data_IF_063138192551
#
_entry.id   IF_063138192551
#
_cell.length_a   1.000
_cell.length_b   1.000
_cell.length_c   1.000
_cell.angle_alpha   90.00
_cell.angle_beta   90.00
_cell.angle_gamma   90.00
#
_symmetry.space_group_name_H-M   'P 1'
#
loop_
_entity.id
_entity.type
_entity.pdbx_description
1 polymer ?
#
# COMPACT_ATOMS: atom_id res chain seq x y z
N UNK A 1 7.00 4.03 -21.27
CA UNK A 1 7.78 3.99 -19.97
C UNK A 1 6.44 3.32 -19.14
N UNK A 2 6.84 1.89 -19.24
CA UNK A 2 6.05 1.23 -18.81
C UNK A 2 6.30 0.90 -16.84
N UNK A 3 5.16 1.21 -16.53
CA UNK A 3 4.99 0.73 -14.38
C UNK A 3 3.85 0.21 -13.88
N UNK A 4 4.28 0.31 -12.32
CA UNK A 4 2.56 -0.02 -12.19
C UNK A 4 2.73 0.68 -10.47
N UNK A 5 1.62 0.86 -10.41
CA UNK A 5 1.43 2.19 -9.43
C UNK A 5 0.30 1.22 -8.19
N UNK A 6 1.16 1.42 -6.89
CA UNK A 6 0.46 0.39 -5.29
C UNK A 6 -0.23 1.72 -4.33
N UNK A 7 -1.55 1.48 -5.10
CA UNK A 7 -2.61 1.99 -3.83
C UNK A 7 -2.91 0.83 -2.63
N UNK A 8 -2.39 1.50 -1.55
CA UNK A 8 -2.68 0.62 -0.16
C UNK A 8 -4.48 0.80 0.33
N UNK A 9 -4.86 -0.28 0.39
CA UNK A 9 -6.34 -0.63 0.68
C UNK A 9 -6.40 -0.30 2.29
N UNK A 10 -7.55 0.29 3.11
CA UNK A 10 -7.66 0.27 4.37
C UNK A 10 -9.03 -0.77 4.19
N UNK A 11 -9.14 -1.45 4.90
CA UNK A 11 -10.67 -2.07 5.35
C UNK A 11 -11.32 -1.96 6.76
N UNK A 12 -10.81 -0.96 7.25
CA UNK A 12 -11.75 -0.53 8.64
C UNK A 12 -11.43 -1.15 9.72
N UNK A 13 -10.13 -2.13 9.95
CA UNK A 13 -9.89 -2.50 11.16
C UNK A 13 -10.48 -1.79 12.63
N UNK A 14 -11.00 -2.32 13.75
CA UNK A 14 -11.55 -1.53 14.54
C UNK A 14 -12.58 -0.80 14.20
N UNK A 15 -13.30 -0.43 13.23
CA UNK A 15 -14.13 0.11 13.07
C UNK A 15 -15.41 -0.67 12.95
N UNK A 16 -16.67 -0.33 13.44
CA UNK A 16 -17.82 -0.90 13.93
C UNK A 16 -18.53 -2.01 12.54
N UNK A 17 -19.21 -3.02 13.16
CA UNK A 17 -19.03 -4.21 12.01
C UNK A 17 -19.42 -3.85 10.60
N UNK A 18 -20.44 -2.77 10.83
CA UNK A 18 -21.55 -2.47 9.62
C UNK A 18 -20.32 -1.60 8.58
N UNK A 19 -19.20 -0.95 9.26
CA UNK A 19 -18.51 -0.28 8.32
C UNK A 19 -17.37 -0.82 7.98
N UNK A 20 -16.82 -1.66 8.73
CA UNK A 20 -15.80 -3.26 8.22
C UNK A 20 -16.09 -4.00 6.44
N UNK A 21 -15.00 -3.72 6.09
CA UNK A 21 -14.72 -4.78 4.72
C UNK A 21 -15.14 -3.94 3.59
N UNK A 22 -15.57 -2.45 3.76
CA UNK A 22 -15.65 -2.09 2.66
C UNK A 22 -14.10 -1.81 2.21
N UNK A 23 -13.67 -1.54 1.05
CA UNK A 23 -12.30 -1.02 0.78
C UNK A 23 -12.26 0.53 0.44
N UNK A 24 -11.34 1.08 1.42
CA UNK A 24 -11.22 2.57 1.18
C UNK A 24 -9.40 2.90 1.16
N UNK A 25 -9.12 4.05 -0.01
CA UNK A 25 -8.00 4.15 -0.11
C UNK A 25 -7.33 4.23 1.55
N UNK A 26 -5.94 3.85 1.78
CA UNK A 26 -5.37 3.82 3.11
C UNK A 26 -4.49 5.20 2.68
N UNK A 27 -4.36 6.01 3.30
CA UNK A 27 -3.57 7.56 3.64
C UNK A 27 -2.78 7.38 5.28
N UNK A 28 -1.93 8.21 4.69
CA UNK A 28 -0.80 9.06 5.77
C UNK A 28 -0.23 8.19 6.68
N UNK A 29 0.05 7.49 7.75
CA UNK A 29 1.01 6.94 8.07
C UNK A 29 0.57 5.52 7.87
N UNK A 30 -0.72 5.05 7.60
CA UNK A 30 -1.18 3.82 7.66
C UNK A 30 -0.70 3.03 6.44
N UNK A 31 -1.11 4.01 4.99
CA UNK A 31 -0.39 3.64 3.80
C UNK A 31 1.29 3.87 3.58
N UNK A 32 1.63 4.66 4.39
CA UNK A 32 3.18 4.18 4.88
C UNK A 32 3.67 2.81 5.00
N UNK A 33 2.92 2.14 6.73
CA UNK A 33 3.55 1.57 6.89
C UNK A 33 3.09 -0.72 5.85
N UNK A 34 2.13 0.04 5.17
CA UNK A 34 1.62 -0.95 4.00
C UNK A 34 2.08 -1.04 3.21
N UNK A 35 3.16 -0.02 2.80
CA UNK A 35 3.87 0.48 1.43
C UNK A 35 4.89 -0.36 2.03
N UNK A 36 6.28 0.42 3.14
CA UNK A 36 7.25 -0.49 3.79
C UNK A 36 7.24 -2.07 4.05
N UNK A 37 5.88 -2.24 4.44
CA UNK A 37 5.87 -3.70 4.85
C UNK A 37 5.98 -4.26 3.52
N UNK A 38 5.29 -3.87 2.43
CA UNK A 38 5.44 -4.51 1.21
C UNK A 38 6.53 -5.08 0.35
N UNK A 39 7.35 -3.45 0.76
CA UNK A 39 9.13 -3.43 0.13
C UNK A 39 9.83 -4.64 0.97
N UNK A 40 9.48 -4.26 2.30
CA UNK A 40 10.41 -5.51 2.60
C UNK A 40 10.45 -6.88 1.96
N UNK A 41 9.12 -7.23 1.69
CA UNK A 41 8.90 -8.49 1.89
C UNK A 41 9.20 -8.63 0.45
N UNK A 42 8.87 -8.06 -1.05
CA UNK A 42 9.57 -7.60 -2.19
C UNK A 42 11.22 -7.99 -2.25
N UNK A 43 11.72 -7.30 -1.27
CA UNK A 43 13.22 -7.04 -1.50
C UNK A 43 13.94 -8.47 -1.75
N UNK A 44 13.36 -9.66 -0.96
CA UNK A 44 14.04 -11.09 -1.77
C UNK A 44 13.64 -11.35 -3.01
N UNK A 45 13.04 -10.71 -3.89
CA UNK A 45 12.77 -10.59 -5.26
C UNK A 45 13.90 -9.43 -6.08
N UNK A 46 13.97 -9.11 -5.38
CA UNK A 46 14.69 -7.84 -6.19
C UNK A 46 13.74 -6.61 -6.58
N UNK A 47 13.01 -6.67 -5.97
CA UNK A 47 11.77 -5.35 -6.64
C UNK A 47 11.85 -4.29 -5.86
N UNK A 48 11.81 -3.16 -6.09
CA UNK A 48 12.09 -1.67 -5.71
C UNK A 48 10.86 -0.67 -5.95
N UNK A 49 10.12 -0.54 -4.81
CA UNK A 49 8.63 0.18 -5.01
C UNK A 49 9.35 1.82 -4.65
N UNK A 50 9.57 2.41 -5.06
CA UNK A 50 9.26 3.92 -4.84
C UNK A 50 8.11 4.60 -4.10
N UNK A 51 8.27 5.24 -2.74
CA UNK A 51 6.72 5.38 -1.96
C UNK A 51 6.62 7.01 -2.23
N UNK A 52 5.55 7.59 -2.63
CA UNK A 52 5.67 8.99 -2.33
C UNK A 52 4.17 9.44 -2.08
N UNK A 53 4.54 10.11 -0.96
CA UNK A 53 2.55 10.05 -1.11
C UNK A 53 1.63 9.62 -0.79
N UNK A 54 2.22 8.08 0.36
CA UNK A 54 1.25 7.12 0.41
C UNK A 54 0.71 5.84 -1.12
N UNK A 55 1.70 6.40 -2.23
CA UNK A 55 1.47 5.76 -3.06
C UNK A 55 2.77 5.08 -3.67
N UNK A 56 2.94 3.55 -4.14
CA UNK A 56 4.24 2.87 -4.47
C UNK A 56 4.15 2.85 -5.72
N UNK A 57 5.23 3.39 -6.44
CA UNK A 57 5.48 3.17 -8.25
C UNK A 57 6.89 1.58 -8.19
N UNK A 58 6.64 1.58 -9.38
CA UNK A 58 7.59 0.27 -9.89
C UNK A 58 7.80 0.42 -11.15
N UNK A 59 8.72 0.32 -11.67
CA UNK A 59 9.75 0.47 -12.90
C UNK A 59 9.41 -0.99 -13.59
N UNK A 60 9.20 -1.24 -14.62
CA UNK A 60 9.24 -2.42 -15.36
C UNK A 60 10.19 -2.55 -16.15
#
# INVERSE_FOLDING_TARGET
>A
MDGVELYPLDLGFGLSRSQRGRPVIADGKFADDVLARTQALSDFYGTKIDIKDGVGYLKL
#
